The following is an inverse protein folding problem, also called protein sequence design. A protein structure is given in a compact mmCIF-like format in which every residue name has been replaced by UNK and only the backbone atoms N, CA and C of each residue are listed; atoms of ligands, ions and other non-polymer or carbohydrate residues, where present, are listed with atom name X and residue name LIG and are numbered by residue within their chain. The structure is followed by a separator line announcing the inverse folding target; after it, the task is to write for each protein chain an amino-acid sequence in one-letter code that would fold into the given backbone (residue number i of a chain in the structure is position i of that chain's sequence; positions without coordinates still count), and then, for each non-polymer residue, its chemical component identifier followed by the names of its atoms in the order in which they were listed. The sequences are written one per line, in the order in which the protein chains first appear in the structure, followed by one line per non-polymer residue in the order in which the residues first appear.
data_IF_904406447898
#
_entry.id   IF_904406447898
#
_cell.length_a   1.000
_cell.length_b   1.000
_cell.length_c   1.000
_cell.angle_alpha   90.00
_cell.angle_beta   90.00
_cell.angle_gamma   90.00
#
_symmetry.space_group_name_H-M   'P 1'
#
loop_
_entity.id
_entity.type
_entity.pdbx_description
1 polymer ?
#
# COMPACT_ATOMS: atom_id res chain seq x y z
N UNK A 1 10.16 9.96 18.53
CA UNK A 1 10.34 9.16 17.94
C UNK A 1 9.85 9.33 16.63
N UNK A 2 10.42 9.28 15.64
CA UNK A 2 9.91 8.85 13.95
C UNK A 2 9.05 8.15 14.09
N UNK A 3 7.98 8.03 12.99
CA UNK A 3 7.04 6.81 12.39
C UNK A 3 8.16 5.67 11.84
N UNK A 4 9.06 6.22 11.82
CA UNK A 4 9.76 4.71 11.35
C UNK A 4 11.03 3.88 12.45
N UNK A 5 11.79 4.76 13.19
CA UNK A 5 11.39 4.10 14.58
C UNK A 5 10.03 3.68 15.61
N UNK A 6 8.78 3.81 15.25
CA UNK A 6 7.80 3.69 15.93
C UNK A 6 7.33 1.63 15.57
N UNK A 7 7.30 2.20 13.96
CA UNK A 7 7.14 0.51 13.46
C UNK A 7 8.35 -0.42 13.00
N UNK A 8 9.30 -0.23 13.66
CA UNK A 8 10.52 -1.18 13.87
C UNK A 8 10.56 -1.58 15.39
N UNK A 9 10.55 -1.00 16.28
CA UNK A 9 9.94 -1.34 17.94
C UNK A 9 8.28 -2.11 17.58
N UNK A 10 7.43 -1.42 16.57
CA UNK A 10 6.65 -2.97 16.27
C UNK A 10 6.27 -4.05 15.79
N UNK A 11 7.41 -4.00 15.03
CA UNK A 11 7.65 -5.30 14.11
C UNK A 11 8.44 -6.11 14.50
N UNK A 12 9.50 -5.31 15.44
CA UNK A 12 10.11 -6.25 16.58
C UNK A 12 9.00 -6.72 17.40
N UNK A 13 8.78 -6.42 18.28
CA UNK A 13 8.06 -7.08 19.37
C UNK A 13 6.78 -7.81 18.32
N UNK A 14 6.32 -7.99 17.37
CA UNK A 14 5.83 -8.78 16.78
C UNK A 14 5.98 -10.22 16.38
N UNK A 15 7.50 -9.90 14.91
CA UNK A 15 8.15 -10.78 15.11
C UNK A 15 8.57 -11.57 15.90
N UNK A 16 8.63 -10.97 17.31
CA UNK A 16 9.17 -11.77 18.61
C UNK A 16 8.16 -12.88 19.13
N UNK A 17 6.76 -12.27 19.15
CA UNK A 17 5.59 -12.85 19.47
C UNK A 17 5.09 -14.46 18.57
N UNK A 18 5.60 -13.76 16.51
CA UNK A 18 5.64 -14.94 15.72
C UNK A 18 6.46 -16.05 16.32
N UNK A 19 7.79 -15.80 16.47
CA UNK A 19 9.38 -16.80 16.85
C UNK A 19 8.62 -17.58 17.76
N UNK A 20 8.27 -17.32 18.74
CA UNK A 20 7.25 -17.52 20.24
C UNK A 20 6.92 -18.71 19.93
N UNK A 21 5.72 -18.37 18.84
CA UNK A 21 4.68 -19.15 18.91
C UNK A 21 4.55 -20.32 17.79
N UNK A 22 6.24 -20.00 17.43
CA UNK A 22 6.45 -21.04 16.47
C UNK A 22 5.87 -20.93 14.76
N UNK A 23 6.02 -19.70 14.98
CA UNK A 23 5.26 -19.68 13.22
C UNK A 23 6.63 -19.59 12.24
N UNK A 24 7.06 -20.14 11.51
CA UNK A 24 8.10 -20.02 10.52
C UNK A 24 8.08 -18.84 9.65
N UNK A 25 9.09 -18.05 9.48
CA UNK A 25 9.67 -16.53 9.16
C UNK A 25 8.71 -16.71 7.45
N UNK A 26 9.14 -17.88 6.70
CA UNK A 26 7.73 -17.64 5.25
C UNK A 26 6.88 -17.81 5.27
N UNK A 27 5.76 -17.97 6.80
CA UNK A 27 4.59 -17.40 6.34
C UNK A 27 4.03 -16.21 7.40
N UNK A 28 5.19 -15.33 7.14
CA UNK A 28 4.81 -14.04 7.94
C UNK A 28 4.83 -12.69 6.65
N UNK A 29 3.72 -11.97 6.50
CA UNK A 29 3.98 -10.69 5.93
C UNK A 29 3.68 -9.64 7.29
N UNK A 30 4.34 -8.67 7.02
CA UNK A 30 3.97 -7.48 7.84
C UNK A 30 3.42 -6.28 7.42
N UNK A 31 2.15 -5.72 8.15
CA UNK A 31 1.38 -4.83 8.08
C UNK A 31 1.56 -3.54 8.77
N UNK A 32 1.60 -2.40 8.26
CA UNK A 32 2.25 -1.32 8.74
C UNK A 32 1.18 -0.44 9.88
N UNK A 33 -0.46 -1.36 9.37
CA UNK A 33 -1.47 -0.48 10.06
C UNK A 33 -1.77 0.63 9.32
N UNK A 34 -1.52 0.92 8.31
CA UNK A 34 -2.30 1.89 7.45
C UNK A 34 -3.77 2.51 8.11
N UNK A 35 -4.00 3.36 8.62
CA UNK A 35 -5.44 3.82 9.17
C UNK A 35 -5.46 3.57 10.47
N UNK A 36 -4.56 2.96 11.26
CA UNK A 36 -4.80 2.73 12.81
C UNK A 36 -4.08 3.44 13.12
N UNK A 37 -4.69 3.99 14.13
CA UNK A 37 -3.95 4.36 15.31
C UNK A 37 -3.11 5.61 15.07
N UNK A 38 -2.92 6.08 13.50
CA UNK A 38 -1.56 7.15 13.42
C UNK A 38 -2.38 8.27 12.57
N UNK A 39 -1.62 9.67 12.72
CA UNK A 39 -2.20 10.45 12.51
C UNK A 39 -2.60 11.06 10.86
N UNK A 40 -3.11 11.68 10.23
CA UNK A 40 -3.05 11.51 8.49
C UNK A 40 -1.50 12.05 8.47
N UNK A 41 -0.73 12.77 8.30
CA UNK A 41 0.96 13.54 8.22
C UNK A 41 1.57 11.78 8.05
N UNK A 42 1.42 11.06 9.51
CA UNK A 42 2.17 9.99 10.05
C UNK A 42 1.70 8.95 8.66
N UNK A 43 0.01 8.75 8.02
CA UNK A 43 -0.03 7.60 7.42
C UNK A 43 0.45 8.10 5.60
N UNK A 44 0.92 9.73 5.56
CA UNK A 44 0.96 9.81 4.32
C UNK A 44 3.12 9.45 4.27
N UNK A 45 3.41 9.82 5.66
CA UNK A 45 4.77 9.73 5.14
C UNK A 45 5.34 8.15 4.98
N UNK A 46 4.46 7.86 5.69
CA UNK A 46 4.24 5.99 5.79
C UNK A 46 4.58 5.49 4.34
N UNK A 47 3.45 6.13 3.56
CA UNK A 47 2.62 5.82 2.03
C UNK A 47 4.14 6.36 1.15
N UNK A 48 4.76 7.17 1.72
CA UNK A 48 6.20 7.65 0.88
C UNK A 48 7.50 6.78 0.77
N UNK A 49 7.21 6.50 1.56
CA UNK A 49 8.86 5.29 2.68
C UNK A 49 8.28 3.97 2.55
N UNK A 50 7.43 3.50 1.91
CA UNK A 50 6.97 2.09 2.00
C UNK A 50 7.97 1.08 1.65
N UNK A 51 8.71 1.28 0.57
CA UNK A 51 10.42 0.67 0.44
C UNK A 51 11.34 0.22 1.17
N UNK A 52 11.52 1.30 2.61
CA UNK A 52 12.14 1.36 3.64
C UNK A 52 11.68 -0.12 5.02
N UNK A 53 10.33 -0.89 4.35
CA UNK A 53 9.92 -1.17 5.34
C UNK A 53 10.26 -2.68 5.06
N UNK A 54 11.49 -2.81 4.05
CA UNK A 54 11.90 -4.22 3.38
C UNK A 54 12.87 -4.52 4.07
N UNK A 55 13.42 -3.41 4.87
CA UNK A 55 14.81 -3.46 5.58
C UNK A 55 14.76 -4.74 6.70
N UNK A 56 12.97 -5.09 6.98
CA UNK A 56 13.20 -6.28 8.05
C UNK A 56 13.39 -7.78 7.66
N UNK A 57 13.28 -7.79 6.12
CA UNK A 57 13.41 -9.22 5.32
C UNK A 57 12.48 -9.69 5.06
N UNK A 58 10.85 -9.09 5.10
CA UNK A 58 9.76 -9.76 5.50
C UNK A 58 8.58 -8.61 4.13
N UNK A 59 8.09 -9.57 3.21
CA UNK A 59 6.90 -9.28 2.43
C UNK A 59 5.91 -8.43 2.77
N UNK A 60 5.69 -7.16 2.41
CA UNK A 60 4.81 -6.68 2.87
C UNK A 60 3.61 -6.60 2.69
N UNK A 61 2.27 -6.60 3.69
CA UNK A 61 1.07 -6.26 3.57
C UNK A 61 0.42 -5.19 3.58
N UNK A 62 -0.37 -4.65 2.62
CA UNK A 62 -1.34 -3.36 2.72
C UNK A 62 -2.15 -2.99 2.46
N UNK A 63 -2.96 -2.91 3.52
CA UNK A 63 -4.65 -2.34 3.59
C UNK A 63 -4.85 -1.22 3.34
N UNK A 64 -5.10 -0.10 2.34
CA UNK A 64 -5.10 1.25 2.67
C UNK A 64 -6.41 1.30 1.65
N UNK A 65 -6.94 0.75 0.82
CA UNK A 65 -8.76 0.49 0.30
C UNK A 65 -9.17 1.25 1.14
N UNK A 66 -10.15 2.71 0.55
CA UNK A 66 -11.36 3.18 1.05
C UNK A 66 -10.68 3.98 2.43
N UNK A 67 -9.41 4.38 3.06
CA UNK A 67 -9.28 4.87 4.29
C UNK A 67 -9.52 6.12 3.90
N UNK A 68 -9.78 6.67 5.42
CA UNK A 68 -10.52 8.48 5.74
C UNK A 68 -9.61 9.23 5.57
N UNK A 69 -8.33 8.84 5.50
CA UNK A 69 -7.31 10.24 5.26
C UNK A 69 -6.95 10.05 3.36
N UNK A 70 -7.32 9.36 2.80
CA UNK A 70 -7.07 8.73 1.60
C UNK A 70 -8.47 9.98 1.08
N UNK A 71 -9.39 9.67 1.69
CA UNK A 71 -10.68 10.35 1.24
C UNK A 71 -11.05 11.30 1.42
N UNK A 72 -10.41 11.84 2.66
CA UNK A 72 -10.17 13.22 3.53
C UNK A 72 -9.37 14.15 2.34
N UNK A 73 -8.28 13.74 1.75
CA UNK A 73 -7.88 14.67 0.40
C UNK A 73 -8.31 14.72 -0.60
N UNK A 74 -9.27 14.18 -1.44
CA UNK A 74 -10.59 14.11 -2.14
C UNK A 74 -11.26 15.56 -1.71
N UNK A 75 -11.85 15.28 -0.81
CA UNK A 75 -12.78 16.20 -0.10
C UNK A 75 -12.80 17.33 0.18
N UNK A 76 -11.33 17.63 0.62
CA UNK A 76 -10.22 18.96 0.80
C UNK A 76 -10.51 19.87 -0.18
N UNK A 77 -10.14 18.39 -1.43
CA UNK A 77 -9.59 19.45 -2.78
C UNK A 77 -11.14 19.58 -3.81
N UNK A 78 -12.12 19.64 -3.08
CA UNK A 78 -13.55 19.84 -3.70
C UNK A 78 -14.25 18.70 -4.40
N UNK A 79 -13.66 17.17 -4.62
CA UNK A 79 -14.62 15.92 -5.11
C UNK A 79 -15.35 15.44 -4.40
N UNK A 80 -16.60 15.11 -5.21
CA UNK A 80 -17.46 14.03 -4.32
C UNK A 80 -17.12 12.97 -3.67
N UNK A 81 -17.52 13.11 -2.69
CA UNK A 81 -16.95 11.65 -2.14
C UNK A 81 -17.97 11.06 -0.85
N UNK A 82 -19.59 11.86 -0.80
CA UNK A 82 -20.26 11.04 -0.12
C UNK A 82 -20.45 9.22 -1.18
N UNK A 83 -20.83 7.88 -0.04
CA UNK A 83 -20.62 6.96 -0.89
C UNK A 83 -22.13 6.37 -0.73
N UNK A 84 -23.18 7.04 -0.55
CA UNK A 84 -24.63 7.00 -1.02
C UNK A 84 -24.44 7.58 -2.64
N UNK A 85 -23.64 8.60 -3.64
CA UNK A 85 -23.65 9.05 -4.81
C UNK A 85 -22.83 7.73 -5.61
N UNK A 86 -23.34 7.87 -6.86
CA UNK A 86 -22.26 6.68 -7.48
C UNK A 86 -21.24 7.29 -8.17
N UNK A 87 -20.76 8.67 -8.06
CA UNK A 87 -19.85 9.62 -7.94
C UNK A 87 -18.58 9.34 -7.16
N UNK A 88 -19.28 9.69 -5.76
CA UNK A 88 -18.43 9.90 -4.65
C UNK A 88 -18.26 8.03 -4.16
N UNK A 89 -18.79 7.27 -4.58
CA UNK A 89 -18.40 5.73 -4.08
C UNK A 89 -17.21 5.63 -5.21
N UNK A 90 -17.47 5.52 -6.52
CA UNK A 90 -16.48 5.24 -7.58
C UNK A 90 -15.46 6.26 -7.39
N UNK A 91 -15.28 7.20 -6.99
CA UNK A 91 -13.68 8.78 -6.18
C UNK A 91 -13.60 8.12 -5.38
N UNK A 92 -13.71 7.07 -4.42
CA UNK A 92 -13.25 6.73 -3.30
C UNK A 92 -12.60 5.52 -3.73
N UNK A 93 -12.57 4.35 -4.52
CA UNK A 93 -12.30 3.88 -5.12
C UNK A 93 -10.60 4.11 -6.30
N UNK A 94 -11.08 5.23 -7.15
CA UNK A 94 -10.21 5.45 -8.00
C UNK A 94 -8.97 5.98 -7.08
N UNK A 95 -9.66 7.04 -5.97
CA UNK A 95 -7.98 7.25 -4.94
C UNK A 95 -7.40 6.32 -4.32
N UNK A 96 -8.34 5.12 -3.98
CA UNK A 96 -7.76 4.03 -3.54
C UNK A 96 -6.56 3.21 -4.59
N UNK A 97 -6.92 3.16 -5.60
CA UNK A 97 -5.96 2.55 -6.88
C UNK A 97 -4.99 3.40 -6.94
N UNK A 98 -4.87 5.16 -7.19
CA UNK A 98 -3.94 5.73 -7.00
C UNK A 98 -2.75 5.28 -5.60
N UNK A 99 -3.08 5.25 -4.75
CA UNK A 99 -2.12 4.56 -3.80
C UNK A 99 -1.65 3.51 -3.76
N UNK A 100 -2.31 2.90 -4.74
CA UNK A 100 -2.01 1.16 -5.08
C UNK A 100 -0.68 1.00 -5.59
N UNK A 101 -0.89 2.19 -6.61
CA UNK A 101 0.18 2.27 -7.91
C UNK A 101 1.26 2.76 -6.80
N UNK A 102 1.55 3.61 -5.94
CA UNK A 102 2.65 3.72 -5.36
C UNK A 102 3.03 2.97 -4.84
N UNK A 103 2.34 1.82 -4.04
CA UNK A 103 2.77 0.75 -3.29
C UNK A 103 3.08 0.16 -4.08
N UNK A 104 2.90 -0.34 -5.00
CA UNK A 104 3.27 -1.08 -6.40
C UNK A 104 4.39 -0.86 -6.81
N UNK A 105 4.75 0.31 -6.94
CA UNK A 105 5.99 1.42 -7.52
C UNK A 105 7.27 0.98 -6.46
N UNK A 106 6.70 0.89 -5.26
CA UNK A 106 7.47 0.64 -4.24
C UNK A 106 8.08 -0.98 -3.70
N UNK A 107 7.50 -2.03 -4.63
CA UNK A 107 7.67 -2.70 -3.98
C UNK A 107 6.82 -3.47 -3.19
N UNK A 108 5.52 -3.48 -2.78
CA UNK A 108 4.66 -4.01 -2.20
C UNK A 108 4.53 -5.58 -2.37
N UNK A 109 4.44 -6.61 -1.85
CA UNK A 109 4.23 -7.46 -2.54
C UNK A 109 2.43 -7.99 -2.40
N UNK A 110 1.91 -7.35 -1.17
CA UNK A 110 0.37 -7.74 -1.10
C UNK A 110 -0.22 -6.44 -0.89
N UNK A 111 -1.34 -6.03 -1.60
CA UNK A 111 -2.49 -5.03 -1.36
C UNK A 111 -4.09 -5.68 -1.26
N UNK A 112 -4.68 -5.43 -0.42
CA UNK A 112 -5.94 -5.41 0.43
C UNK A 112 -6.79 -4.71 0.03
N UNK A 113 -7.74 -4.90 -0.92
CA UNK A 113 -8.40 -3.89 -2.30
C UNK A 113 -10.15 -4.15 -2.05
N UNK A 114 -11.29 -2.97 -1.73
CA UNK A 114 -12.04 -3.76 -2.06
C UNK A 114 -12.82 -3.76 -3.51
N UNK A 115 -12.21 -2.97 -4.52
CA UNK A 115 -12.40 -2.84 -5.74
C UNK A 115 -11.20 -3.78 -6.75
N UNK A 116 -11.56 -4.61 -7.44
CA UNK A 116 -9.88 -5.76 -7.54
C UNK A 116 -9.61 -5.23 -9.17
N UNK A 117 -10.84 -4.89 -9.50
CA UNK A 117 -10.62 -4.58 -11.13
C UNK A 117 -9.86 -3.03 -11.21
N UNK A 118 -9.77 -2.18 -10.67
CA UNK A 118 -9.30 -0.61 -10.81
C UNK A 118 -7.63 -1.02 -10.11
N UNK A 119 -7.58 -1.76 -8.80
CA UNK A 119 -6.13 -2.15 -8.22
C UNK A 119 -5.31 -2.95 -9.16
N UNK A 120 -6.14 -4.14 -9.88
CA UNK A 120 -5.04 -4.81 -11.10
C UNK A 120 -4.33 -3.64 -12.29
N UNK A 121 -5.23 -2.90 -12.57
CA UNK A 121 -4.82 -1.96 -13.83
C UNK A 121 -3.64 -1.10 -12.86
N UNK A 122 -4.15 -1.07 -11.97
CA UNK A 122 -2.74 0.44 -10.75
C UNK A 122 -1.66 -0.67 -11.25
N UNK A 123 -1.93 -1.97 -10.39
CA UNK A 123 -0.58 -3.11 -9.94
C UNK A 123 0.46 -2.78 -11.23
N UNK A 124 -0.32 -3.14 -12.19
CA UNK A 124 -0.21 -3.29 -13.33
C UNK A 124 0.61 -2.19 -14.22
N UNK A 125 0.35 -1.38 -14.71
CA UNK A 125 1.25 -0.15 -15.06
C UNK A 125 2.54 0.00 -13.94
N UNK A 126 2.15 -0.02 -12.57
CA UNK A 126 3.34 0.41 -11.74
C UNK A 126 4.10 -0.65 -11.62
N UNK A 127 4.10 -1.83 -11.68
CA UNK A 127 5.04 -2.65 -12.14
C UNK A 127 5.66 -2.53 -13.19
N UNK A 128 5.33 -2.61 -14.46
CA UNK A 128 5.91 -2.23 -15.55
C UNK A 128 6.85 -1.06 -15.46
N UNK A 129 6.51 0.13 -14.79
CA UNK A 129 7.20 0.94 -14.78
C UNK A 129 8.58 0.82 -13.38
N UNK A 130 8.50 -0.29 -12.80
CA UNK A 130 9.03 -0.78 -11.47
C UNK A 130 10.27 -1.32 -12.33
N UNK A 131 9.90 -2.19 -13.35
CA UNK A 131 10.73 -3.34 -13.73
C UNK A 131 11.40 -3.20 -15.20
N UNK A 132 11.21 -1.79 -15.43
CA UNK A 132 11.21 -0.99 -16.56
C UNK A 132 13.18 -1.46 -17.36
N UNK A 133 13.75 -1.50 -16.54
CA UNK A 133 15.26 -1.96 -16.73
C UNK A 133 15.14 -3.43 -16.88
N UNK A 134 14.13 -4.58 -16.28
CA UNK A 134 14.38 -5.74 -16.46
C UNK A 134 13.59 -6.54 -18.08
N UNK A 135 13.85 -5.99 -19.14
CA UNK A 135 12.99 -6.26 -20.27
C UNK A 135 13.27 -7.60 -20.25
N UNK A 136 14.03 -8.75 -20.21
CA UNK A 136 13.83 -10.26 -19.95
C UNK A 136 12.78 -10.32 -19.28
N UNK A 137 11.68 -9.97 -18.35
CA UNK A 137 11.16 -10.21 -17.82
C UNK A 137 9.58 -9.69 -17.86
N UNK A 138 9.48 -8.78 -18.54
CA UNK A 138 8.76 -8.24 -19.27
C UNK A 138 8.64 -8.00 -20.98
N UNK A 139 7.68 -9.08 -21.30
CA UNK A 139 7.02 -8.99 -22.55
C UNK A 139 6.50 -7.46 -23.33
N UNK A 140 7.36 -6.68 -23.38
CA UNK A 140 7.04 -5.43 -23.75
C UNK A 140 6.81 -5.68 -25.70
N UNK A 141 6.03 -5.97 -25.72
CA UNK A 141 5.47 -5.78 -27.27
C UNK A 141 5.79 -4.30 -27.75
N UNK A 142 6.63 -4.15 -28.58
CA UNK A 142 7.06 -2.41 -29.30
C UNK A 142 5.70 -2.42 -30.13
N UNK A 143 5.32 -0.81 -29.86
CA UNK A 143 4.46 0.01 -30.31
C UNK A 143 4.50 -0.28 -31.50
N UNK A 144 3.31 -0.85 -32.66
CA UNK A 144 3.13 -0.30 -33.90
C UNK A 144 2.78 0.72 -34.43
#
# INVERSE_FOLDING_TARGET
MTIEELLEAFFDRALARANQAGIAQENILLDPGIGFGLTKKENLLLLRDLDKLHQQGYPIFLGVSRKRFVINILEENGFEVNPETEVGFRNRDIASAHVTSIAARQGVEVVRVHDVASHRMAVEIASAIRLADDAENLDLKQYK
#
